data_IF_109196444672
#
_entry.id   IF_109196444672
#
_cell.length_a   1.000
_cell.length_b   1.000
_cell.length_c   1.000
_cell.angle_alpha   90.00
_cell.angle_beta   90.00
_cell.angle_gamma   90.00
#
_symmetry.space_group_name_H-M   'P 1'
#
loop_
_entity.id
_entity.type
_entity.pdbx_description
1 polymer ?
#
# COMPACT_ATOMS: atom_id res chain seq x y z
N UNK A 1 -10.27 3.91 34.44
CA UNK A 1 -9.01 4.26 34.62
C UNK A 1 -8.16 2.46 34.18
N UNK A 2 -7.48 1.94 35.27
CA UNK A 2 -6.82 0.74 34.39
C UNK A 2 -7.08 -0.29 33.88
N UNK A 3 -8.50 -0.23 33.48
CA UNK A 3 -9.16 -1.24 32.17
C UNK A 3 -9.57 -0.32 31.22
N UNK A 4 -9.42 1.03 30.81
CA UNK A 4 -9.42 1.97 29.62
C UNK A 4 -8.12 2.13 29.36
N UNK A 5 -6.87 2.22 29.93
CA UNK A 5 -5.54 1.79 29.85
C UNK A 5 -4.89 0.99 29.17
N UNK A 6 -5.64 -0.54 29.79
CA UNK A 6 -4.81 -1.81 29.12
C UNK A 6 -5.46 -1.57 27.59
N UNK A 7 -6.45 -1.63 27.70
CA UNK A 7 -7.40 -1.42 26.11
C UNK A 7 -6.71 -0.84 25.29
N UNK A 8 -5.82 0.83 25.52
CA UNK A 8 -5.46 1.51 24.47
C UNK A 8 -4.34 1.05 24.47
N UNK A 9 -3.44 0.49 25.38
CA UNK A 9 -2.38 -0.23 24.75
C UNK A 9 -2.39 -1.32 24.27
N UNK A 10 -3.30 -2.18 24.28
CA UNK A 10 -3.40 -3.19 23.12
C UNK A 10 -3.70 -2.89 22.10
N UNK A 11 -4.66 -1.71 21.35
CA UNK A 11 -5.47 -1.31 20.72
C UNK A 11 -3.68 -0.56 19.62
N UNK A 12 -2.99 0.06 20.44
CA UNK A 12 -1.98 0.69 19.74
C UNK A 12 -0.89 -0.14 19.15
N UNK A 13 -0.73 -1.30 20.21
CA UNK A 13 0.48 -2.48 19.76
C UNK A 13 -0.10 -3.18 18.57
N UNK A 14 -1.69 -3.06 18.35
CA UNK A 14 -2.57 -4.10 17.17
C UNK A 14 -1.98 -3.14 15.66
N UNK A 15 -2.18 -1.87 16.50
CA UNK A 15 -2.08 -1.13 15.13
C UNK A 15 -0.54 -0.60 14.53
N UNK A 16 0.83 -0.98 15.70
CA UNK A 16 1.84 -1.61 14.94
C UNK A 16 2.20 -2.46 14.87
N UNK A 17 1.51 -3.67 15.19
CA UNK A 17 1.81 -4.87 14.48
C UNK A 17 1.05 -4.63 13.06
N UNK A 18 -0.33 -4.33 12.93
CA UNK A 18 -0.80 -3.97 11.29
C UNK A 18 0.00 -2.90 10.24
N UNK A 19 0.80 -2.14 10.44
CA UNK A 19 1.86 -1.43 10.46
C UNK A 19 2.97 -2.33 9.45
N UNK A 20 3.62 -3.00 10.49
CA UNK A 20 4.65 -3.58 10.35
C UNK A 20 4.48 -5.04 9.34
N UNK A 21 3.10 -5.46 9.20
CA UNK A 21 2.87 -6.59 8.62
C UNK A 21 2.66 -5.62 7.32
N UNK A 22 1.85 -4.47 6.83
CA UNK A 22 2.02 -4.02 5.34
C UNK A 22 2.99 -3.61 4.76
N UNK A 23 4.68 -3.58 5.40
CA UNK A 23 5.71 -3.01 5.12
C UNK A 23 6.04 -4.18 4.37
N UNK A 24 6.33 -5.21 5.56
CA UNK A 24 6.56 -6.74 4.82
C UNK A 24 5.95 -7.26 3.87
N UNK A 25 4.68 -6.89 3.57
CA UNK A 25 3.80 -7.39 2.41
C UNK A 25 4.30 -6.92 1.11
N UNK A 26 3.78 -5.10 1.07
CA UNK A 26 4.11 -4.51 -0.02
C UNK A 26 5.59 -4.30 -0.60
N UNK A 27 6.64 -5.02 0.19
CA UNK A 27 7.97 -5.01 -0.07
C UNK A 27 8.06 -6.43 -1.52
N UNK A 28 7.43 -7.65 -1.09
CA UNK A 28 7.50 -9.31 -1.87
C UNK A 28 7.06 -8.55 -3.15
N UNK A 29 5.50 -7.68 -2.94
CA UNK A 29 4.55 -7.63 -4.17
C UNK A 29 5.44 -6.77 -5.03
N UNK A 30 5.78 -5.40 -4.31
CA UNK A 30 6.99 -4.43 -5.08
C UNK A 30 7.96 -5.16 -6.18
N UNK A 31 8.32 -5.98 -5.19
CA UNK A 31 9.68 -6.66 -6.09
C UNK A 31 9.14 -7.75 -7.20
N UNK A 32 7.96 -8.26 -7.30
CA UNK A 32 7.80 -9.09 -8.09
C UNK A 32 7.09 -8.17 -9.25
N UNK A 33 6.33 -6.60 -8.75
CA UNK A 33 6.01 -6.03 -10.05
C UNK A 33 7.01 -5.58 -10.86
N UNK A 34 8.58 -5.16 -9.61
CA UNK A 34 9.68 -4.91 -10.74
C UNK A 34 10.36 -5.75 -11.27
N UNK A 35 10.66 -7.26 -11.20
CA UNK A 35 11.12 -7.81 -12.16
C UNK A 35 10.24 -7.92 -13.14
N UNK A 36 8.65 -8.27 -13.11
CA UNK A 36 7.94 -8.39 -14.18
C UNK A 36 7.75 -7.01 -15.05
N UNK A 37 8.49 -5.68 -14.47
CA UNK A 37 8.32 -4.82 -15.39
C UNK A 37 10.15 -5.09 -15.37
N UNK A 38 10.73 -5.23 -15.15
CA UNK A 38 12.67 -5.55 -15.97
C UNK A 38 11.57 -6.28 -17.26
N UNK A 39 11.46 -7.47 -16.91
CA UNK A 39 10.89 -8.09 -18.20
C UNK A 39 10.15 -7.57 -19.40
N UNK A 40 9.71 -6.95 -19.15
CA UNK A 40 8.42 -6.26 -20.19
C UNK A 40 8.87 -5.09 -20.48
N UNK A 41 9.98 -4.77 -19.95
CA UNK A 41 10.26 -3.29 -20.58
C UNK A 41 11.63 -3.77 -21.53
N UNK A 42 12.22 -4.76 -21.65
CA UNK A 42 13.44 -5.26 -22.80
C UNK A 42 14.44 -5.62 -22.11
N UNK A 43 14.64 -5.58 -20.51
CA UNK A 43 15.83 -5.32 -20.21
C UNK A 43 16.28 -6.74 -20.22
N UNK A 44 15.73 -8.03 -20.18
CA UNK A 44 16.41 -9.63 -20.33
C UNK A 44 16.86 -9.51 -21.92
N UNK A 45 16.39 -8.77 -22.43
CA UNK A 45 16.50 -9.25 -23.69
C UNK A 45 15.17 -9.35 -24.91
N UNK A 46 15.37 -10.18 -25.89
CA UNK A 46 13.60 -10.22 -26.92
C UNK A 46 12.99 -11.16 -26.06
N UNK A 47 12.05 -11.23 -26.14
CA UNK A 47 10.64 -12.26 -25.65
C UNK A 47 9.84 -12.08 -26.85
N UNK A 48 9.39 -13.02 -27.43
CA UNK A 48 8.37 -13.74 -28.09
C UNK A 48 7.10 -12.80 -27.84
N UNK A 49 6.24 -12.69 -28.89
CA UNK A 49 5.51 -11.49 -28.42
C UNK A 49 4.10 -12.53 -27.63
N UNK A 50 3.77 -13.50 -27.66
CA UNK A 50 2.89 -14.53 -26.85
C UNK A 50 3.86 -14.13 -25.08
N UNK A 51 4.91 -14.03 -25.07
CA UNK A 51 5.65 -14.22 -23.61
C UNK A 51 4.82 -12.57 -23.20
N UNK A 52 5.75 -11.74 -23.84
CA UNK A 52 5.42 -10.17 -23.95
C UNK A 52 4.02 -10.12 -23.25
N UNK A 53 3.14 -10.54 -23.82
CA UNK A 53 1.42 -10.47 -23.37
C UNK A 53 1.38 -11.31 -22.42
N UNK A 54 2.20 -12.40 -21.45
CA UNK A 54 1.71 -12.93 -20.35
C UNK A 54 2.17 -11.97 -19.42
N UNK A 55 3.34 -11.44 -19.49
CA UNK A 55 3.84 -10.50 -18.81
C UNK A 55 3.44 -9.15 -18.59
N UNK A 56 2.92 -8.74 -19.80
CA UNK A 56 2.00 -7.33 -19.10
C UNK A 56 0.43 -7.59 -18.60
N UNK A 57 0.25 -8.93 -18.88
CA UNK A 57 -0.81 -9.26 -18.12
C UNK A 57 -0.56 -9.70 -16.22
N UNK A 58 0.86 -10.26 -16.28
CA UNK A 58 1.28 -10.87 -14.87
C UNK A 58 1.36 -9.01 -14.02
N UNK A 59 2.05 -8.46 -15.03
CA UNK A 59 2.57 -6.76 -13.98
C UNK A 59 0.98 -6.36 -13.45
N UNK A 60 0.00 -6.82 -14.53
CA UNK A 60 -1.40 -5.96 -13.77
C UNK A 60 -1.89 -6.52 -12.94
N UNK A 61 -1.77 -7.89 -12.95
CA UNK A 61 -2.50 -8.73 -11.54
C UNK A 61 -1.01 -8.26 -10.12
N UNK A 62 -0.02 -8.35 -10.87
CA UNK A 62 0.80 -7.61 -9.48
C UNK A 62 0.43 -6.29 -8.60
N UNK A 63 0.14 -5.75 -9.83
CA UNK A 63 -0.39 -3.87 -9.46
C UNK A 63 -1.59 -4.62 -9.05
N UNK A 64 -2.45 -4.91 -9.17
CA UNK A 64 -3.68 -5.10 -8.57
C UNK A 64 -3.77 -5.80 -7.13
N UNK A 65 -3.14 -7.09 -6.83
CA UNK A 65 -2.55 -7.79 -6.08
C UNK A 65 -1.76 -6.72 -4.80
N UNK A 66 -0.99 -5.50 -5.38
CA UNK A 66 -0.44 -4.61 -4.30
C UNK A 66 -1.69 -3.83 -3.89
N UNK A 67 -2.44 -3.10 -4.47
CA UNK A 67 -3.53 -2.32 -4.51
C UNK A 67 -4.24 -3.05 -3.69
N UNK A 68 -4.97 -4.21 -3.39
CA UNK A 68 -6.24 -4.90 -2.92
C UNK A 68 -5.09 -5.07 -1.18
N UNK A 69 -3.87 -5.92 -1.36
CA UNK A 69 -3.44 -5.41 -0.18
C UNK A 69 -3.02 -4.32 1.06
N UNK A 70 -2.66 -3.36 0.03
CA UNK A 70 -2.68 -2.14 1.07
C UNK A 70 -4.16 -1.44 0.77
N UNK A 71 -5.27 -1.66 0.35
CA UNK A 71 -6.55 -1.03 1.11
C UNK A 71 -6.48 -2.50 2.24
N UNK A 72 -6.96 -3.32 2.05
CA UNK A 72 -7.23 -4.25 3.20
C UNK A 72 -6.49 -3.49 4.33
N UNK A 73 -5.11 -4.05 4.52
CA UNK A 73 -4.59 -2.77 5.81
C UNK A 73 -5.12 -1.89 6.11
N UNK A 74 -4.54 -0.82 5.39
CA UNK A 74 -5.67 -0.02 5.30
C UNK A 74 -7.02 -0.18 5.85
N UNK A 75 -7.50 -0.64 5.70
CA UNK A 75 -8.87 -1.17 6.55
C UNK A 75 -8.66 -1.48 7.90
N UNK A 76 -8.04 -2.13 7.76
CA UNK A 76 -7.96 -3.09 9.46
C UNK A 76 -7.56 -1.59 10.01
N UNK A 77 -6.15 -1.01 10.14
CA UNK A 77 -6.01 -0.10 10.41
C UNK A 77 -6.60 1.32 10.70
N UNK A 78 -8.02 1.96 9.90
CA UNK A 78 -9.11 2.84 10.34
C UNK A 78 -9.84 2.05 11.00
N UNK A 79 -10.38 0.83 10.56
CA UNK A 79 -11.28 0.54 11.26
C UNK A 79 -11.41 -0.12 13.05
N UNK A 80 -10.43 0.41 13.62
CA UNK A 80 -10.09 0.03 15.27
C UNK A 80 -10.82 1.69 15.85
N UNK A 81 -11.40 2.50 15.10
CA UNK A 81 -12.13 4.00 15.70
C UNK A 81 -11.08 4.65 16.67
N UNK A 82 -9.29 4.12 16.23
CA UNK A 82 -9.00 5.14 16.76
C UNK A 82 -8.99 6.49 16.54
N UNK A 83 -8.94 7.31 17.73
CA UNK A 83 -8.82 8.99 17.54
C UNK A 83 -7.76 9.16 16.68
N UNK A 84 -8.15 9.96 15.38
CA UNK A 84 -7.43 10.33 14.12
C UNK A 84 -6.76 11.54 14.75
N UNK A 85 -5.90 12.28 14.55
CA UNK A 85 -5.66 13.40 15.03
C UNK A 85 -5.97 14.77 14.52
N UNK A 86 -7.11 15.48 14.67
CA UNK A 86 -7.37 16.19 13.91
C UNK A 86 -6.65 17.55 14.20
N UNK A 87 -6.13 18.08 12.81
CA UNK A 87 -5.31 19.47 13.18
C UNK A 87 -6.56 20.54 12.17
N UNK A 88 -6.49 21.50 12.08
CA UNK A 88 -6.72 22.57 11.28
C UNK A 88 -6.23 22.67 10.37
N UNK A 89 -7.41 22.50 9.20
CA UNK A 89 -6.28 22.40 7.44
C UNK A 89 -6.94 23.13 6.71
N UNK A 90 -6.31 24.38 6.00
CA UNK A 90 -6.44 25.10 5.06
C UNK A 90 -7.46 24.00 4.10
N UNK A 91 -8.29 24.11 3.54
CA UNK A 91 -8.58 23.44 2.30
C UNK A 91 -7.76 24.21 1.31
N UNK A 92 -8.07 25.24 0.81
CA UNK A 92 -7.63 25.65 -0.25
C UNK A 92 -6.00 25.42 -0.28
N UNK A 93 -5.29 25.51 0.11
CA UNK A 93 -3.99 25.28 0.69
C UNK A 93 -3.71 23.50 0.13
N UNK A 94 -4.45 22.63 0.95
CA UNK A 94 -4.16 20.99 0.17
C UNK A 94 -4.98 21.40 -0.79
N UNK A 95 -5.91 21.68 -1.76
CA UNK A 95 -6.25 21.72 -3.11
C UNK A 95 -5.06 22.25 -3.96
N UNK A 96 -4.65 22.61 -3.72
CA UNK A 96 -3.64 23.50 -4.58
C UNK A 96 -2.30 22.94 -4.61
N UNK A 97 -1.80 22.26 -3.26
CA UNK A 97 -0.88 21.04 -2.81
C UNK A 97 -1.11 20.14 -3.88
N UNK A 98 -2.48 19.26 -3.82
CA UNK A 98 -2.78 17.77 -4.48
C UNK A 98 -2.62 18.61 -5.85
N UNK A 99 -3.39 19.11 -6.38
CA UNK A 99 -3.10 19.77 -8.10
C UNK A 99 -1.98 20.27 -8.30
N UNK A 100 -0.98 20.28 -8.11
CA UNK A 100 0.33 21.06 -8.21
C UNK A 100 1.51 19.53 -8.14
N UNK A 101 0.75 18.10 -7.79
CA UNK A 101 1.77 16.90 -7.52
C UNK A 101 1.28 16.09 -8.41
N UNK A 102 -0.02 16.15 -9.82
CA UNK A 102 -0.04 15.31 -11.17
C UNK A 102 0.34 16.75 -11.83
#
# INVERSE_FOLDING_TARGET
MAKEENKAQESELQSNYIRVLSHQLKSPISSIESLLNTISDGFTGEIPPKTQYFIEKAVNRATEAKTMISDLLDYELYSQNQPTPQEELDIVVLTYTLANRY
#
